data_IF_355064215044
#
_entry.id   IF_355064215044
#
_cell.length_a   1.000
_cell.length_b   1.000
_cell.length_c   1.000
_cell.angle_alpha   90.00
_cell.angle_beta   90.00
_cell.angle_gamma   90.00
#
_symmetry.space_group_name_H-M   'P 1'
#
loop_
_entity.id
_entity.type
_entity.pdbx_description
1 polymer ?
#
# COMPACT_ATOMS: atom_id res chain seq x y z
N UNK A 1 27.88 -31.52 -24.24
CA UNK A 1 28.30 -29.85 -22.69
C UNK A 1 27.21 -29.64 -22.52
N UNK A 2 26.56 -28.30 -21.93
CA UNK A 2 25.68 -27.36 -22.16
C UNK A 2 26.55 -26.28 -22.60
N UNK A 3 25.83 -25.66 -23.53
CA UNK A 3 26.62 -24.63 -24.53
C UNK A 3 25.97 -23.13 -23.45
N UNK A 4 27.18 -22.15 -23.30
CA UNK A 4 27.21 -21.28 -22.89
C UNK A 4 26.32 -20.05 -23.22
N UNK A 5 25.62 -19.32 -23.08
CA UNK A 5 24.79 -18.27 -23.43
C UNK A 5 25.92 -17.32 -23.97
N UNK A 6 25.68 -16.45 -25.01
CA UNK A 6 26.27 -15.82 -25.27
C UNK A 6 26.80 -14.36 -24.63
N UNK A 7 28.04 -13.64 -24.77
CA UNK A 7 28.40 -12.88 -23.95
C UNK A 7 28.57 -13.63 -22.14
N UNK A 8 28.68 -14.91 -22.03
CA UNK A 8 28.86 -15.20 -20.79
C UNK A 8 30.38 -15.81 -20.60
N UNK A 9 30.94 -15.53 -19.56
CA UNK A 9 32.03 -16.28 -19.18
C UNK A 9 32.34 -16.72 -17.90
N UNK A 10 32.81 -18.21 -18.20
CA UNK A 10 32.59 -19.49 -16.91
C UNK A 10 34.31 -19.68 -16.37
N UNK A 11 34.12 -19.32 -15.23
CA UNK A 11 35.33 -19.80 -14.99
C UNK A 11 35.70 -21.10 -13.99
N UNK A 12 36.18 -22.16 -14.52
CA UNK A 12 35.86 -23.63 -13.79
C UNK A 12 37.42 -24.35 -13.80
N UNK A 13 37.69 -25.55 -13.11
CA UNK A 13 38.66 -26.37 -12.35
C UNK A 13 39.37 -26.55 -13.77
N UNK A 14 38.71 -26.52 -15.25
CA UNK A 14 39.62 -26.53 -15.76
C UNK A 14 40.11 -25.52 -16.99
N UNK A 15 39.70 -23.81 -16.53
CA UNK A 15 39.93 -22.77 -17.38
C UNK A 15 39.09 -21.62 -17.38
N UNK A 16 38.99 -20.74 -18.24
CA UNK A 16 37.96 -19.35 -18.22
C UNK A 16 37.40 -20.09 -19.73
N UNK A 17 36.25 -20.08 -19.41
CA UNK A 17 35.56 -20.85 -20.76
C UNK A 17 34.36 -19.52 -21.31
N UNK A 18 34.75 -19.04 -22.91
CA UNK A 18 33.51 -17.98 -23.12
C UNK A 18 32.80 -18.73 -23.95
N UNK A 19 31.61 -17.87 -23.95
CA UNK A 19 30.66 -18.43 -25.11
C UNK A 19 30.78 -17.69 -25.91
N UNK A 20 29.46 -17.93 -26.74
CA UNK A 20 30.17 -17.07 -28.40
C UNK A 20 30.16 -15.55 -28.50
N UNK A 21 30.75 -14.88 -29.16
CA UNK A 21 30.50 -13.66 -29.46
C UNK A 21 29.09 -13.20 -29.45
N UNK A 22 28.50 -11.72 -28.85
CA UNK A 22 27.04 -11.37 -29.31
C UNK A 22 26.99 -10.96 -30.81
N UNK A 23 26.23 -11.73 -31.19
CA UNK A 23 26.34 -11.40 -32.90
C UNK A 23 25.52 -9.69 -32.77
N UNK A 24 26.07 -8.99 -33.82
CA UNK A 24 26.30 -7.74 -34.33
C UNK A 24 25.40 -7.23 -35.24
N UNK A 25 24.42 -8.23 -34.51
CA UNK A 25 23.25 -7.17 -35.12
C UNK A 25 22.66 -6.17 -34.59
N UNK A 26 23.12 -5.62 -33.50
CA UNK A 26 22.40 -4.35 -33.15
C UNK A 26 22.76 -3.07 -33.75
N UNK A 27 21.69 -3.28 -35.19
CA UNK A 27 21.21 -2.50 -35.87
C UNK A 27 20.37 -0.89 -34.56
N UNK A 28 21.49 -0.19 -34.07
CA UNK A 28 20.60 0.87 -32.95
C UNK A 28 20.42 2.17 -34.28
N UNK A 29 19.24 1.80 -34.93
CA UNK A 29 18.71 2.62 -35.41
C UNK A 29 18.21 3.16 -34.54
N UNK A 30 18.53 4.31 -33.74
CA UNK A 30 18.18 5.26 -32.68
C UNK A 30 17.47 6.26 -33.70
N UNK A 31 16.13 5.70 -34.55
CA UNK A 31 15.06 7.05 -34.96
C UNK A 31 14.69 7.48 -33.81
N UNK A 32 15.69 8.70 -33.29
CA UNK A 32 14.30 9.53 -32.49
C UNK A 32 13.50 9.98 -33.45
N UNK A 33 12.51 9.19 -33.42
CA UNK A 33 11.23 9.91 -34.34
C UNK A 33 10.83 9.86 -32.71
N UNK A 34 10.29 11.85 -33.13
CA UNK A 34 9.59 12.05 -31.83
C UNK A 34 8.52 11.42 -31.48
N UNK A 35 7.91 10.89 -30.50
CA UNK A 35 7.00 10.26 -30.00
C UNK A 35 5.70 11.81 -30.48
N UNK A 36 5.11 11.75 -31.63
CA UNK A 36 3.68 11.99 -31.71
C UNK A 36 2.89 11.82 -30.89
N UNK A 37 3.06 11.72 -29.59
CA UNK A 37 1.87 12.32 -28.68
C UNK A 37 1.24 12.64 -29.55
N UNK A 38 0.09 12.82 -30.21
CA UNK A 38 -1.00 13.08 -30.82
C UNK A 38 -1.68 13.97 -29.21
N UNK A 39 -2.05 15.66 -29.33
CA UNK A 39 -2.79 15.88 -27.95
C UNK A 39 -4.00 15.64 -28.31
N UNK A 40 -5.11 14.88 -29.33
CA UNK A 40 -6.13 14.39 -29.05
C UNK A 40 -6.16 12.84 -29.46
N UNK A 41 -5.37 12.25 -28.24
CA UNK A 41 -5.47 10.82 -27.96
C UNK A 41 -6.90 10.26 -27.43
N UNK A 42 -7.98 10.19 -27.83
CA UNK A 42 -9.28 10.04 -27.67
C UNK A 42 -9.30 8.32 -26.95
N UNK A 43 -8.11 8.34 -26.28
CA UNK A 43 -7.70 6.95 -25.82
C UNK A 43 -8.09 7.28 -24.07
N UNK A 44 -8.72 8.41 -23.59
CA UNK A 44 -8.74 8.59 -21.75
C UNK A 44 -9.79 9.54 -21.72
N UNK A 45 -11.08 9.46 -22.47
CA UNK A 45 -12.17 10.32 -22.75
C UNK A 45 -13.35 8.91 -22.81
N UNK A 46 -13.10 7.87 -21.62
CA UNK A 46 -14.06 7.20 -21.47
C UNK A 46 -14.14 7.15 -19.70
N UNK A 47 -14.07 8.09 -18.91
CA UNK A 47 -14.33 7.80 -17.45
C UNK A 47 -15.86 7.91 -17.33
N UNK A 48 -16.24 6.83 -17.58
CA UNK A 48 -17.95 7.26 -16.82
C UNK A 48 -17.96 6.92 -15.66
N UNK A 49 -18.66 7.88 -14.96
CA UNK A 49 -18.48 7.90 -13.40
C UNK A 49 -18.86 6.84 -12.98
N UNK A 50 -19.05 5.23 -13.08
CA UNK A 50 -19.26 4.42 -12.41
C UNK A 50 -18.55 4.08 -11.10
N UNK A 51 -19.10 5.32 -10.52
CA UNK A 51 -19.10 5.57 -8.73
C UNK A 51 -19.75 3.78 -8.41
N UNK A 52 -19.24 3.11 -8.31
CA UNK A 52 -19.93 1.45 -7.87
C UNK A 52 -19.58 1.91 -6.49
N UNK A 53 -20.69 1.34 -5.85
CA UNK A 53 -20.93 1.85 -4.42
C UNK A 53 -19.76 1.05 -3.52
N UNK A 54 -19.10 1.64 -3.00
CA UNK A 54 -17.80 1.16 -1.91
C UNK A 54 -18.36 -0.08 -0.83
N UNK A 55 -18.27 -1.31 -0.74
CA UNK A 55 -18.72 -1.76 0.45
C UNK A 55 -17.25 -2.39 0.63
N UNK A 56 -17.46 -2.12 2.32
CA UNK A 56 -16.12 -2.49 3.18
C UNK A 56 -16.59 -3.56 3.85
N UNK A 57 -16.02 -4.91 3.81
CA UNK A 57 -15.87 -5.75 4.82
C UNK A 57 -15.41 -5.93 6.54
N UNK A 58 -16.43 -6.51 6.98
CA UNK A 58 -15.75 -6.13 8.46
C UNK A 58 -14.52 -6.46 8.70
N UNK A 59 -14.04 -6.31 9.80
CA UNK A 59 -12.40 -7.02 10.40
C UNK A 59 -12.70 -8.09 10.96
N UNK A 60 -13.84 -8.95 11.65
CA UNK A 60 -14.46 -9.51 12.28
C UNK A 60 -14.94 -10.57 12.01
N UNK A 61 -16.29 -10.38 10.84
CA UNK A 61 -17.42 -10.96 10.39
C UNK A 61 -17.59 -10.78 8.78
N UNK A 62 -18.29 -11.52 8.37
CA UNK A 62 -18.62 -11.44 6.79
C UNK A 62 -19.48 -9.86 6.41
N UNK A 63 -20.31 -9.11 7.40
CA UNK A 63 -21.13 -8.39 7.31
C UNK A 63 -20.04 -7.35 6.17
N UNK A 64 -20.97 -6.48 5.47
CA UNK A 64 -20.13 -5.51 4.79
C UNK A 64 -20.97 -4.20 4.82
N UNK A 65 -20.16 -2.81 5.06
CA UNK A 65 -20.53 -2.03 5.18
C UNK A 65 -20.49 -0.50 4.35
N UNK A 66 -21.21 0.69 4.08
CA UNK A 66 -21.08 1.16 3.24
C UNK A 66 -20.08 2.33 3.27
N UNK A 67 -19.05 2.33 4.48
CA UNK A 67 -17.99 3.42 4.74
C UNK A 67 -17.15 2.75 5.87
N UNK A 68 -16.07 3.09 5.73
CA UNK A 68 -15.05 2.90 7.35
C UNK A 68 -15.53 3.18 8.37
N UNK A 69 -15.57 3.94 8.66
CA UNK A 69 -16.65 4.63 9.89
C UNK A 69 -17.64 4.01 10.39
N UNK A 70 -18.44 3.20 9.70
CA UNK A 70 -19.61 2.76 9.84
C UNK A 70 -19.10 1.53 10.53
N UNK A 71 -17.81 0.84 9.80
CA UNK A 71 -17.80 -0.20 10.00
C UNK A 71 -16.97 -0.45 11.69
N UNK A 72 -15.77 0.19 11.63
CA UNK A 72 -15.41 0.33 12.57
C UNK A 72 -16.67 0.64 14.11
N UNK A 73 -17.44 1.61 13.88
CA UNK A 73 -18.06 1.98 14.66
C UNK A 73 -19.16 0.47 15.22
N UNK A 74 -19.49 -0.47 14.25
CA UNK A 74 -20.11 -1.55 14.07
C UNK A 74 -19.43 -2.82 14.72
N UNK A 75 -17.63 -2.13 14.75
CA UNK A 75 -16.88 -3.42 15.09
C UNK A 75 -16.62 -3.07 16.74
N UNK A 76 -16.78 -1.44 17.30
CA UNK A 76 -16.94 -1.19 18.68
C UNK A 76 -18.03 -1.62 19.09
N UNK A 77 -18.94 -1.36 18.71
CA UNK A 77 -20.50 -1.39 19.49
C UNK A 77 -21.02 -2.56 19.83
N UNK A 78 -21.06 -3.77 18.84
CA UNK A 78 -20.94 -4.82 18.52
C UNK A 78 -20.17 -6.16 18.71
N UNK A 79 -18.88 -6.20 18.76
CA UNK A 79 -17.96 -7.03 18.97
C UNK A 79 -16.79 -6.66 20.25
N UNK A 80 -17.15 -5.19 20.46
CA UNK A 80 -16.27 -4.87 21.57
C UNK A 80 -14.94 -4.87 21.02
N UNK A 81 -14.71 -4.62 19.67
CA UNK A 81 -13.42 -4.18 19.00
C UNK A 81 -13.03 -2.67 19.00
N UNK A 82 -12.15 -1.75 19.20
CA UNK A 82 -11.68 -0.78 18.48
C UNK A 82 -11.02 -0.30 18.35
N UNK A 83 -10.88 -0.35 17.27
CA UNK A 83 -9.78 -0.52 15.93
C UNK A 83 -8.41 1.44 16.22
N UNK A 84 -9.46 2.16 16.12
CA UNK A 84 -8.94 3.79 16.52
C UNK A 84 -7.69 3.37 17.62
N UNK A 85 -8.36 3.12 18.85
CA UNK A 85 -7.79 3.01 20.08
C UNK A 85 -6.67 2.42 20.21
N UNK A 86 -6.70 0.70 19.50
CA UNK A 86 -5.46 0.07 19.04
C UNK A 86 -4.56 0.81 18.15
N UNK A 87 -4.90 1.50 17.37
CA UNK A 87 -3.88 2.63 16.46
C UNK A 87 -3.35 3.23 17.51
N UNK A 88 -3.98 4.17 18.49
CA UNK A 88 -3.34 5.10 19.47
C UNK A 88 -2.52 4.33 20.19
N UNK A 89 -2.82 3.79 21.00
CA UNK A 89 -2.13 2.78 22.05
C UNK A 89 -1.08 2.20 21.50
N UNK A 90 -1.06 1.76 20.17
CA UNK A 90 0.73 1.45 19.56
C UNK A 90 1.27 2.18 18.78
N UNK A 91 0.73 3.08 18.30
CA UNK A 91 1.15 4.71 17.87
C UNK A 91 1.43 4.48 16.45
N UNK A 92 0.43 3.51 15.80
CA UNK A 92 0.39 2.68 14.21
C UNK A 92 0.79 3.94 13.23
N UNK A 93 1.19 4.05 12.11
CA UNK A 93 1.43 5.15 11.36
C UNK A 93 0.46 3.88 10.45
N UNK A 94 0.83 4.73 9.43
CA UNK A 94 -0.69 3.94 7.99
C UNK A 94 -0.30 2.71 7.47
N UNK A 95 1.22 1.89 7.43
CA UNK A 95 1.60 1.16 7.15
C UNK A 95 1.12 0.13 8.03
N UNK A 96 1.30 0.21 9.41
CA UNK A 96 1.33 -0.54 10.57
C UNK A 96 -0.05 -0.36 10.51
N UNK A 97 -0.83 -0.12 10.50
CA UNK A 97 -2.27 -0.38 10.21
C UNK A 97 -2.75 -1.00 8.66
N UNK A 98 -2.41 -0.81 8.11
CA UNK A 98 -2.55 -2.30 6.99
C UNK A 98 -1.75 -3.35 7.22
N UNK A 99 -0.77 -3.55 8.59
CA UNK A 99 0.05 -4.33 8.10
C UNK A 99 -1.08 -5.28 9.32
N UNK A 100 -1.46 -4.42 10.29
CA UNK A 100 -2.75 -4.82 11.78
C UNK A 100 -4.20 -5.22 10.91
N UNK A 101 -4.73 -4.79 10.35
CA UNK A 101 -5.71 -5.24 8.93
C UNK A 101 -5.45 -6.34 8.68
N UNK A 102 -4.59 -6.56 7.64
CA UNK A 102 -4.37 -7.82 6.83
C UNK A 102 -4.18 -9.00 7.88
N UNK A 103 -3.08 -8.76 8.87
CA UNK A 103 -3.10 -9.64 10.23
C UNK A 103 -4.13 -10.40 10.90
N UNK A 104 -5.61 -9.07 10.91
CA UNK A 104 -6.93 -9.85 11.60
C UNK A 104 -7.82 -10.33 10.51
N UNK A 105 -7.96 -9.83 10.10
CA UNK A 105 -8.19 -10.85 8.40
C UNK A 105 -7.67 -12.22 7.93
N UNK A 106 -5.96 -12.24 7.84
CA UNK A 106 -5.49 -13.92 8.29
C UNK A 106 -5.76 -14.40 9.23
N UNK A 107 -6.30 -14.02 10.55
CA UNK A 107 -6.79 -14.99 11.76
C UNK A 107 -7.73 -14.84 11.78
N UNK A 108 -8.77 -14.36 11.04
CA UNK A 108 -10.35 -14.86 11.10
C UNK A 108 -10.63 -15.88 9.65
N UNK A 109 -9.86 -15.15 8.75
CA UNK A 109 -9.58 -16.67 8.05
C UNK A 109 -9.32 -18.06 8.40
N UNK A 110 -8.05 -18.02 9.38
CA UNK A 110 -7.78 -19.25 9.96
C UNK A 110 -9.05 -19.53 10.83
N UNK A 111 -9.81 -18.82 10.95
CA UNK A 111 -11.02 -19.17 12.44
C UNK A 111 -10.77 -19.05 13.88
N UNK A 112 -9.93 -17.95 13.73
CA UNK A 112 -9.92 -16.82 14.93
C UNK A 112 -11.18 -16.25 15.37
N UNK A 113 -12.00 -16.15 16.33
CA UNK A 113 -12.78 -15.27 15.93
C UNK A 113 -12.66 -13.95 16.46
N UNK A 114 -11.22 -13.78 17.43
CA UNK A 114 -11.15 -12.84 18.12
C UNK A 114 -9.48 -12.79 18.03
N UNK A 115 -8.67 -12.15 16.93
CA UNK A 115 -7.14 -12.19 17.13
C UNK A 115 -6.55 -11.01 18.34
N UNK A 116 -5.55 -11.69 18.88
CA UNK A 116 -4.66 -11.12 19.54
C UNK A 116 -3.74 -9.95 19.07
N UNK A 117 -4.37 -8.86 19.02
CA UNK A 117 -3.78 -7.67 18.82
C UNK A 117 -3.10 -6.71 19.72
N UNK A 118 -2.60 -7.43 20.87
CA UNK A 118 -1.93 -6.69 22.46
C UNK A 118 -0.21 -6.72 21.62
N UNK A 119 -0.27 -7.72 20.99
CA UNK A 119 1.48 -7.50 21.02
C UNK A 119 1.99 -7.28 19.52
N UNK A 120 2.58 -6.25 19.08
CA UNK A 120 2.38 -5.85 17.67
C UNK A 120 3.83 -6.56 17.19
N UNK A 121 4.52 -7.30 17.65
CA UNK A 121 5.23 -7.90 17.01
C UNK A 121 4.76 -9.25 16.18
N UNK A 122 3.04 -9.76 16.20
CA UNK A 122 3.27 -10.47 16.26
C UNK A 122 1.81 -10.17 14.63
N UNK A 123 2.18 -9.06 14.05
CA UNK A 123 1.90 -8.55 12.85
C UNK A 123 3.01 -7.63 12.25
N UNK A 124 4.46 -7.37 12.86
CA UNK A 124 5.16 -6.54 12.35
C UNK A 124 5.84 -6.96 10.76
N UNK A 125 5.82 -8.02 10.50
CA UNK A 125 6.03 -8.88 9.71
C UNK A 125 5.89 -8.01 8.58
N UNK A 126 6.57 -7.85 7.22
CA UNK A 126 6.33 -7.03 5.65
C UNK A 126 5.40 -8.53 5.30
N UNK A 127 5.01 -9.54 5.43
CA UNK A 127 4.17 -10.37 4.99
C UNK A 127 2.45 -9.58 4.89
N UNK A 128 2.44 -8.93 5.86
CA UNK A 128 0.90 -8.46 6.13
C UNK A 128 1.16 -7.18 5.08
N UNK A 129 2.05 -6.50 4.62
CA UNK A 129 1.58 -5.66 3.69
C UNK A 129 0.55 -6.05 2.46
N UNK A 130 1.32 -7.23 2.02
CA UNK A 130 0.49 -7.56 1.40
C UNK A 130 -1.19 -8.14 1.97
N UNK A 131 -2.10 -7.70 0.73
CA UNK A 131 -3.25 -7.77 0.84
C UNK A 131 -3.75 -9.45 1.41
N UNK A 132 -4.42 -9.26 2.38
CA UNK A 132 -5.19 -10.65 2.48
C UNK A 132 -6.24 -11.16 1.91
N UNK A 133 -7.32 -10.15 1.73
CA UNK A 133 -8.80 -10.02 1.10
C UNK A 133 -8.34 -9.08 -0.20
N UNK A 134 -9.19 -9.69 -1.73
CA UNK A 134 -9.02 -8.80 -3.19
C UNK A 134 -9.80 -7.91 -2.72
N UNK A 135 -9.74 -6.80 -3.32
CA UNK A 135 -10.02 -5.51 -3.29
C UNK A 135 -10.71 -4.94 -2.22
N UNK A 136 -9.79 -4.77 -0.86
CA UNK A 136 -9.97 -4.56 0.30
C UNK A 136 -9.92 -2.74 0.23
N UNK A 137 -11.68 -2.71 -0.05
CA UNK A 137 -11.86 -1.11 0.30
C UNK A 137 -11.33 -0.64 1.29
N UNK A 138 -11.42 -1.67 2.86
CA UNK A 138 -11.19 -0.73 3.68
C UNK A 138 -9.67 0.16 3.77
N UNK A 139 -8.82 -0.78 3.19
CA UNK A 139 -7.09 -0.24 3.09
C UNK A 139 -7.11 1.25 2.62
N UNK A 140 -7.82 1.81 1.55
CA UNK A 140 -8.09 2.90 0.94
C UNK A 140 -8.66 4.04 2.00
N UNK A 141 -9.47 3.69 2.89
CA UNK A 141 -10.51 4.62 4.00
C UNK A 141 -9.71 5.16 5.67
N UNK A 142 -8.40 3.90 5.33
CA UNK A 142 -7.97 4.19 6.92
C UNK A 142 -7.59 5.36 7.46
N UNK A 143 -6.75 5.96 6.64
CA UNK A 143 -6.17 7.55 7.03
C UNK A 143 -7.39 8.28 7.50
N UNK A 144 -8.72 8.21 6.59
CA UNK A 144 -10.09 8.50 7.47
C UNK A 144 -10.48 8.80 8.71
N UNK A 145 -9.80 7.75 9.27
CA UNK A 145 -10.36 7.29 10.26
C UNK A 145 -9.47 7.90 11.86
N UNK A 146 -8.29 8.30 11.27
CA UNK A 146 -7.67 8.85 12.34
C UNK A 146 -8.41 10.51 12.64
N UNK A 147 -8.58 9.90 13.48
CA UNK A 147 -9.37 11.57 14.72
C UNK A 147 -8.51 12.94 14.85
N UNK A 148 -6.64 12.42 14.51
CA UNK A 148 -5.85 13.01 14.72
C UNK A 148 -6.04 14.22 14.61
N UNK A 149 -6.68 15.63 14.93
CA UNK A 149 -6.22 17.12 14.60
C UNK A 149 -4.87 17.07 13.85
N UNK A 150 -4.69 17.55 12.79
CA UNK A 150 -3.33 17.72 12.25
C UNK A 150 -3.02 19.26 12.69
N UNK A 151 -2.24 19.29 14.27
CA UNK A 151 -1.74 20.27 14.72
C UNK A 151 -1.23 21.13 13.49
N UNK A 152 -2.12 22.29 12.99
CA UNK A 152 -1.46 23.47 11.97
C UNK A 152 -1.25 24.09 13.09
N UNK A 153 0.30 24.05 13.07
CA UNK A 153 1.07 24.78 13.87
C UNK A 153 0.83 26.74 13.70
N UNK A 154 0.14 27.21 14.41
CA UNK A 154 0.39 27.91 13.94
C UNK A 154 1.19 29.46 13.57
N UNK A 155 0.86 29.83 12.32
CA UNK A 155 1.94 30.49 11.79
C UNK A 155 1.78 31.72 12.80
N UNK A 156 3.23 32.00 13.17
CA UNK A 156 3.85 33.03 14.66
C UNK A 156 3.32 34.52 14.07
N UNK A 157 2.11 35.13 15.02
CA UNK A 157 1.83 35.96 15.19
C UNK A 157 3.18 37.14 15.89
N UNK A 158 3.85 37.82 15.09
CA UNK A 158 5.30 38.42 15.11
C UNK A 158 4.22 39.99 15.61
N UNK A 159 3.20 40.25 16.60
CA UNK A 159 2.87 41.66 16.78
C UNK A 159 4.54 42.19 17.20
N UNK A 160 4.92 43.23 16.59
CA UNK A 160 6.14 43.95 16.55
C UNK A 160 5.54 45.26 18.18
N UNK A 161 5.94 45.13 18.87
CA UNK A 161 6.13 46.10 20.10
C UNK A 161 7.02 46.48 19.45
N UNK A 162 7.09 47.76 19.08
CA UNK A 162 8.17 49.25 19.17
C UNK A 162 7.77 50.20 19.90
N UNK A 163 8.01 50.08 20.93
CA UNK A 163 7.84 51.41 22.42
C UNK A 163 9.14 52.27 21.65
N UNK A 164 8.97 53.56 21.76
CA UNK A 164 9.61 54.76 22.12
C UNK A 164 10.31 55.77 21.64
N UNK A 165 9.93 56.70 21.01
CA UNK A 165 10.33 58.56 21.51
C UNK A 165 9.70 59.59 21.11
#
# INVERSE_FOLDING_TARGET
MPELPHGWRMRNSAGEVEGPPPEDDYSDSGSEEPFDIKPDSEGWDDVEDDSEPVSIQCLLTDEKFPSAKAMIEHCKDKLGFDFVAIQQQHKLDFYSSIKLVNYIRAEVKAGKEKPDVSDPTLWADDKYLQPTLEDDALLFGLDELDDTPLAVDGDDAEAGDERKA
#
